data_IF_674569395591
#
_entry.id   IF_674569395591
#
_cell.length_a   1.000
_cell.length_b   1.000
_cell.length_c   1.000
_cell.angle_alpha   90.00
_cell.angle_beta   90.00
_cell.angle_gamma   90.00
#
_symmetry.space_group_name_H-M   'P 1'
#
loop_
_entity.id
_entity.type
_entity.pdbx_description
1 polymer ?
#
# COMPACT_ATOMS: atom_id res chain seq x y z
N UNK A 1 5.99 19.16 1.58
CA UNK A 1 7.58 19.66 1.18
C UNK A 1 8.46 20.37 1.81
N UNK A 2 7.77 21.34 3.00
CA UNK A 2 8.60 21.64 4.01
C UNK A 2 10.38 21.21 4.43
N UNK A 3 9.63 19.46 5.01
CA UNK A 3 10.83 18.96 5.67
C UNK A 3 11.67 18.45 4.89
N UNK A 4 11.42 18.03 3.28
CA UNK A 4 12.52 18.16 2.27
C UNK A 4 13.56 19.15 2.24
N UNK A 5 13.05 20.55 2.58
CA UNK A 5 13.63 21.86 2.24
C UNK A 5 14.67 22.08 3.60
N UNK A 6 14.30 21.71 4.62
CA UNK A 6 14.84 21.27 5.89
C UNK A 6 15.94 20.07 5.58
N UNK A 7 15.96 19.43 4.75
CA UNK A 7 17.40 18.67 4.47
C UNK A 7 16.66 17.55 5.28
N UNK A 8 15.56 17.17 5.67
CA UNK A 8 15.30 15.91 6.35
C UNK A 8 14.85 14.97 5.56
N UNK A 9 15.63 14.01 5.59
CA UNK A 9 14.74 12.62 4.67
C UNK A 9 13.80 12.21 5.05
N UNK A 10 12.86 12.48 4.15
CA UNK A 10 10.99 11.51 4.37
C UNK A 10 11.29 10.31 3.35
N UNK A 11 11.12 9.44 3.93
CA UNK A 11 10.18 8.03 3.69
C UNK A 11 9.03 7.97 3.16
N UNK A 12 8.44 7.14 2.50
CA UNK A 12 7.37 6.49 2.27
C UNK A 12 6.85 5.19 1.88
N UNK A 13 5.90 4.07 2.14
CA UNK A 13 6.09 2.80 2.06
C UNK A 13 4.61 2.61 2.26
N UNK A 14 4.52 1.16 1.99
CA UNK A 14 2.93 0.47 2.40
C UNK A 14 1.61 1.08 1.92
N UNK A 15 1.36 2.05 2.12
CA UNK A 15 -0.11 2.72 1.67
C UNK A 15 -0.16 4.21 1.27
N UNK A 16 -0.98 4.99 2.00
CA UNK A 16 -0.72 6.46 1.09
C UNK A 16 0.81 6.64 1.48
N UNK A 17 1.85 6.56 2.61
CA UNK A 17 3.32 7.02 2.25
C UNK A 17 3.32 6.37 0.71
N UNK A 18 3.16 5.61 0.12
CA UNK A 18 3.96 4.50 -0.87
C UNK A 18 3.50 5.69 -2.31
N UNK A 19 2.30 6.49 -2.09
CA UNK A 19 1.38 7.13 -3.04
C UNK A 19 2.13 8.35 -2.90
N UNK A 20 2.27 8.79 -1.70
CA UNK A 20 3.10 10.37 -1.67
C UNK A 20 4.13 10.52 -2.43
N UNK A 21 5.22 9.14 -2.04
CA UNK A 21 6.26 9.41 -2.42
C UNK A 21 6.49 8.64 -3.79
N UNK A 22 5.62 8.49 -4.40
CA UNK A 22 5.53 8.27 -5.91
C UNK A 22 5.46 9.58 -6.36
N UNK A 23 4.59 10.22 -5.87
CA UNK A 23 4.17 11.63 -6.62
C UNK A 23 5.49 13.13 -5.76
N UNK A 24 6.09 12.28 -5.14
CA UNK A 24 6.98 13.53 -4.25
C UNK A 24 8.64 12.94 -4.47
N UNK A 25 8.52 11.91 -5.62
CA UNK A 25 9.85 11.32 -5.83
C UNK A 25 10.52 12.23 -6.36
N UNK A 26 10.17 13.06 -7.53
CA UNK A 26 11.06 14.61 -8.17
C UNK A 26 11.57 14.61 -7.17
N UNK A 27 10.93 15.54 -5.96
CA UNK A 27 11.46 16.24 -4.69
C UNK A 27 12.20 15.71 -3.97
N UNK A 28 12.51 14.26 -4.21
CA UNK A 28 13.62 13.96 -3.31
C UNK A 28 12.55 13.47 -2.08
N UNK A 29 11.39 12.80 -1.87
CA UNK A 29 11.16 11.78 -0.99
C UNK A 29 11.64 10.15 -1.52
N UNK A 30 11.97 9.32 -0.30
CA UNK A 30 12.40 8.25 -0.85
C UNK A 30 10.96 7.46 -0.77
N UNK A 31 10.68 6.66 -1.71
CA UNK A 31 9.92 5.60 -1.64
C UNK A 31 10.38 4.17 -1.75
N UNK A 32 9.69 3.16 -1.06
CA UNK A 32 9.87 1.77 -0.76
C UNK A 32 8.86 0.95 -0.95
N UNK A 33 9.48 -0.12 -1.80
CA UNK A 33 8.43 -1.27 -1.32
C UNK A 33 7.91 -1.45 -2.61
N UNK A 34 7.36 -2.98 -2.92
CA UNK A 34 6.58 -3.29 -4.34
C UNK A 34 5.38 -1.91 -4.51
N UNK A 35 4.37 -1.54 -3.38
CA UNK A 35 3.62 -0.71 -3.97
C UNK A 35 3.96 0.84 -4.34
N UNK A 36 5.11 1.38 -3.86
CA UNK A 36 5.66 2.43 -4.30
C UNK A 36 5.66 2.64 -5.77
N UNK A 37 6.90 1.18 -6.25
CA UNK A 37 7.07 0.91 -7.65
C UNK A 37 5.52 0.77 -8.93
N UNK A 38 4.96 0.22 -7.96
CA UNK A 38 3.78 0.21 -8.50
C UNK A 38 2.85 2.00 -9.00
N UNK A 39 2.81 2.66 -7.98
CA UNK A 39 2.39 3.83 -7.94
C UNK A 39 3.26 5.05 -9.11
N UNK A 40 5.18 4.58 -8.70
CA UNK A 40 6.22 5.30 -9.14
C UNK A 40 6.18 4.92 -10.62
N UNK A 41 5.31 3.45 -10.91
CA UNK A 41 5.54 3.28 -12.85
C UNK A 41 4.03 3.63 -14.28
N UNK A 42 3.22 4.57 -12.52
CA UNK A 42 2.11 4.41 -13.38
C UNK A 42 1.19 2.94 -13.63
N UNK A 43 1.62 1.97 -12.87
CA UNK A 43 0.68 0.68 -12.77
C UNK A 43 -0.63 0.61 -12.13
N UNK A 44 -0.20 1.61 -11.17
CA UNK A 44 -1.43 2.12 -10.20
C UNK A 44 -1.59 3.29 -9.61
N UNK A 45 -2.95 3.59 -10.23
CA UNK A 45 -3.36 5.21 -10.24
C UNK A 45 -4.23 5.30 -9.25
N UNK A 46 -5.27 4.25 -8.74
CA UNK A 46 -6.60 4.84 -7.71
C UNK A 46 -5.95 4.39 -6.22
N UNK A 47 -6.23 5.69 -5.62
CA UNK A 47 -6.13 5.59 -4.18
C UNK A 47 -6.67 4.07 -3.63
N UNK A 48 -7.42 3.45 -4.09
CA UNK A 48 -8.01 2.67 -2.77
C UNK A 48 -7.42 0.98 -3.56
N UNK A 49 -5.64 1.21 -4.31
CA UNK A 49 -5.36 -0.19 -3.99
C UNK A 49 -4.77 -0.33 -2.48
N UNK A 50 -4.49 0.78 -1.93
CA UNK A 50 -4.27 0.94 -0.27
C UNK A 50 -5.21 0.85 0.45
N UNK A 51 -6.06 1.51 0.17
CA UNK A 51 -7.67 1.71 1.25
C UNK A 51 -8.00 0.42 1.85
N UNK A 52 -8.14 0.93 3.20
CA UNK A 52 -8.64 -0.26 4.17
C UNK A 52 -9.42 0.70 5.17
N UNK A 53 -10.75 0.11 5.32
CA UNK A 53 -11.57 0.34 6.97
C UNK A 53 -10.57 -0.64 7.81
N UNK A 54 -10.68 0.47 8.78
CA UNK A 54 -9.51 0.02 10.02
C UNK A 54 -10.98 -0.10 11.14
N UNK A 55 -11.13 -0.84 12.20
CA UNK A 55 -11.58 -0.72 13.05
C UNK A 55 -11.27 0.71 14.48
N UNK A 56 -12.00 1.22 14.98
CA UNK A 56 -11.75 2.37 15.83
C UNK A 56 -10.28 2.33 16.35
N UNK A 57 -9.89 3.08 17.70
CA UNK A 57 -8.38 3.41 17.91
C UNK A 57 -8.67 2.45 19.49
N UNK A 58 -9.56 2.37 20.07
CA UNK A 58 -9.99 2.04 20.97
C UNK A 58 -9.87 0.35 20.89
N UNK A 59 -10.15 -0.16 19.55
CA UNK A 59 -9.95 -1.83 19.38
C UNK A 59 -8.29 -2.03 18.69
N UNK A 60 -7.88 -0.80 18.46
CA UNK A 60 -5.96 -1.36 17.52
C UNK A 60 -6.37 -0.56 16.08
N UNK A 61 -6.79 -0.31 15.95
CA UNK A 61 -7.16 0.20 14.19
C UNK A 61 -6.56 -1.12 13.84
N UNK A 62 -7.28 -2.45 13.91
CA UNK A 62 -7.15 -3.72 12.86
C UNK A 62 -8.02 -3.05 11.61
N UNK A 63 -7.38 -4.14 10.46
CA UNK A 63 -8.12 -3.63 8.98
C UNK A 63 -9.17 -4.57 9.29
N UNK A 64 -10.53 -4.46 8.73
CA UNK A 64 -11.61 -5.00 9.14
C UNK A 64 -11.57 -5.06 7.33
N UNK A 65 -10.96 -4.55 6.30
CA UNK A 65 -11.22 -5.13 4.87
C UNK A 65 -9.54 -5.30 4.30
N UNK A 66 -9.76 -6.01 3.19
CA UNK A 66 -8.30 -6.21 2.61
C UNK A 66 -7.92 -5.00 1.71
N UNK A 67 -7.22 -4.94 1.75
CA UNK A 67 -5.94 -3.85 0.81
C UNK A 67 -6.44 -4.91 -0.50
N UNK A 68 -5.83 -3.67 -2.04
CA UNK A 68 -6.07 -4.02 -2.82
C UNK A 68 -4.61 -4.86 -3.60
N UNK A 69 -3.92 -4.31 -2.90
CA UNK A 69 -2.50 -4.45 -2.99
C UNK A 69 -2.19 -5.86 -2.08
N UNK A 70 -2.78 -5.91 -1.27
CA UNK A 70 -2.33 -7.26 -0.33
C UNK A 70 -3.15 -8.59 -1.23
N UNK A 71 -4.48 -8.30 -1.72
CA UNK A 71 -5.02 -9.38 -2.29
C UNK A 71 -4.04 -9.43 -3.80
N UNK A 72 -4.01 -8.40 -4.37
CA UNK A 72 -2.71 -8.58 -5.56
C UNK A 72 -2.07 -9.83 -4.95
N UNK A 73 -1.08 -9.48 -4.55
CA UNK A 73 0.00 -10.33 -3.71
C UNK A 73 -0.10 -11.74 -3.60
N UNK A 74 -1.68 -11.61 -2.70
CA UNK A 74 -2.04 -12.96 -2.43
C UNK A 74 -2.04 -14.02 -3.54
N UNK A 75 -2.82 -13.20 -4.30
CA UNK A 75 -3.56 -14.24 -5.31
C UNK A 75 -2.48 -14.98 -6.25
N UNK A 76 -1.59 -13.56 -6.59
CA UNK A 76 -0.30 -14.13 -7.09
C UNK A 76 0.88 -15.49 -6.55
N UNK A 77 0.87 -15.10 -5.59
CA UNK A 77 1.43 -16.36 -4.64
C UNK A 77 0.83 -17.95 -4.66
N UNK A 78 -1.01 -17.38 -4.65
CA UNK A 78 -1.57 -18.53 -4.95
C UNK A 78 -1.31 -19.29 -6.33
N UNK A 79 -1.16 -18.76 -7.19
CA UNK A 79 -0.87 -18.61 -8.62
C UNK A 79 0.05 -19.44 -9.26
N UNK A 80 1.27 -18.92 -8.03
CA UNK A 80 2.60 -19.31 -8.59
C UNK A 80 3.35 -21.02 -7.69
N UNK A 81 2.14 -20.97 -6.52
CA UNK A 81 1.71 -22.16 -5.81
C UNK A 81 1.11 -23.29 -6.38
N UNK A 82 0.49 -22.82 -7.58
CA UNK A 82 -0.50 -23.88 -8.38
C UNK A 82 -1.91 -24.12 -7.50
N UNK A 83 -2.55 -23.05 -6.89
CA UNK A 83 -3.53 -23.05 -5.59
C UNK A 83 -4.74 -22.97 -6.91
N UNK A 84 -4.67 -21.78 -7.77
CA UNK A 84 -5.49 -21.46 -8.66
C UNK A 84 -4.74 -21.34 -9.98
N UNK A 85 -5.46 -21.18 -11.04
CA UNK A 85 -5.16 -21.28 -12.08
C UNK A 85 -5.17 -19.32 -13.17
N UNK A 86 -4.12 -18.65 -13.41
CA UNK A 86 -3.85 -17.97 -13.66
C UNK A 86 -5.19 -17.16 -14.19
N UNK A 87 -6.16 -17.69 -14.86
CA UNK A 87 -7.35 -17.48 -15.49
C UNK A 87 -8.67 -16.98 -14.24
N UNK A 88 -8.73 -18.35 -12.92
CA UNK A 88 -8.81 -17.68 -11.50
C UNK A 88 -8.36 -16.83 -10.74
N UNK A 89 -7.03 -16.85 -10.78
CA UNK A 89 -6.62 -15.75 -10.01
C UNK A 89 -6.65 -14.25 -10.61
N UNK A 90 -6.81 -14.23 -11.97
CA UNK A 90 -7.33 -12.63 -12.83
C UNK A 90 -8.52 -12.46 -12.31
N UNK A 91 -9.75 -13.55 -12.34
CA UNK A 91 -10.91 -12.94 -12.02
C UNK A 91 -11.06 -13.12 -10.87
N UNK A 92 -10.34 -13.31 -10.49
CA UNK A 92 -10.66 -13.17 -8.51
C UNK A 92 -10.09 -11.37 -8.20
N UNK A 93 -8.92 -10.75 -8.71
CA UNK A 93 -8.24 -10.11 -8.60
C UNK A 93 -9.16 -8.71 -9.10
N UNK A 94 -9.87 -9.14 -10.69
CA UNK A 94 -10.63 -8.16 -11.47
C UNK A 94 -12.03 -7.81 -10.76
N UNK A 95 -13.10 -9.29 -10.19
CA UNK A 95 -13.64 -9.08 -8.79
C UNK A 95 -13.47 -8.28 -7.45
N UNK A 96 -12.45 -8.47 -6.85
CA UNK A 96 -11.84 -7.64 -5.89
C UNK A 96 -11.47 -5.86 -5.89
N UNK A 97 -11.28 -6.07 -7.39
CA UNK A 97 -10.90 -4.53 -7.92
C UNK A 97 -12.18 -3.72 -7.98
N UNK A 98 -13.09 -4.17 -8.50
CA UNK A 98 -14.91 -4.16 -8.91
C UNK A 98 -15.42 -3.85 -7.47
N UNK A 99 -14.94 -4.26 -6.01
CA UNK A 99 -15.53 -3.85 -5.00
C UNK A 99 -15.32 -2.82 -4.29
N UNK A 100 -16.25 -1.72 -4.15
CA UNK A 100 -15.75 -0.54 -3.22
C UNK A 100 -14.75 -0.90 -2.12
N UNK A 101 -13.87 -0.14 -1.46
CA UNK A 101 -12.77 -1.07 -0.34
C UNK A 101 -13.42 -1.03 0.64
N UNK A 102 -14.84 -0.55 0.97
CA UNK A 102 -15.41 -0.94 2.59
C UNK A 102 -16.07 -2.44 2.78
N UNK A 103 -16.32 -3.14 1.33
CA UNK A 103 -16.83 -4.37 1.48
C UNK A 103 -15.76 -5.55 0.64
N UNK A 104 -14.57 -5.17 0.28
CA UNK A 104 -13.64 -6.26 -0.03
C UNK A 104 -13.27 -6.72 1.05
N UNK A 105 -13.64 -8.05 1.42
CA UNK A 105 -13.09 -9.03 2.35
C UNK A 105 -12.71 -10.57 1.39
N UNK A 106 -11.81 -11.36 1.75
CA UNK A 106 -12.19 -12.67 1.55
C UNK A 106 -13.41 -13.31 1.34
N UNK A 107 -13.94 -12.95 2.56
CA UNK A 107 -15.65 -13.60 2.41
C UNK A 107 -16.09 -13.19 1.04
N UNK A 108 -15.93 -11.87 0.56
CA UNK A 108 -16.51 -11.76 0.11
C UNK A 108 -16.21 -12.01 -1.53
N UNK A 109 -14.73 -11.53 -1.83
CA UNK A 109 -14.31 -11.93 -2.92
C UNK A 109 -14.20 -13.73 -3.12
N UNK A 110 -14.06 -14.52 -2.34
CA UNK A 110 -14.59 -16.26 -2.56
C UNK A 110 -15.87 -16.69 -2.70
N UNK A 111 -16.96 -15.68 -2.51
CA UNK A 111 -18.28 -16.02 -2.82
C UNK A 111 -18.08 -15.44 -4.35
N UNK A 112 -17.13 -14.63 -4.91
CA UNK A 112 -17.82 -14.53 -6.69
C UNK A 112 -18.84 -15.31 -7.41
N UNK A 113 -19.85 -14.81 -8.28
CA UNK A 113 -21.03 -15.44 -8.49
C UNK A 113 -20.64 -16.26 -9.62
N UNK A 114 -19.73 -15.83 -10.89
CA UNK A 114 -19.08 -16.67 -11.75
C UNK A 114 -18.47 -17.43 -12.06
N UNK A 115 -17.49 -17.57 -10.64
CA UNK A 115 -16.56 -18.85 -10.66
C UNK A 115 -17.51 -19.75 -9.58
N UNK A 116 -18.68 -19.85 -9.22
CA UNK A 116 -19.10 -21.09 -8.33
C UNK A 116 -19.80 -22.36 -9.35
N UNK A 117 -19.49 -22.40 -10.84
CA UNK A 117 -19.29 -23.04 -11.54
C UNK A 117 -18.14 -23.83 -12.07
N UNK A 118 -17.47 -23.01 -13.14
CA UNK A 118 -16.50 -23.63 -13.60
C UNK A 118 -14.93 -24.19 -12.86
N UNK A 119 -14.67 -22.89 -11.30
CA UNK A 119 -13.60 -23.26 -10.65
C UNK A 119 -13.70 -23.70 -9.57
N UNK A 120 -14.87 -24.51 -9.34
CA UNK A 120 -14.94 -24.51 -7.68
C UNK A 120 -13.71 -25.29 -6.57
N UNK A 121 -13.06 -26.29 -7.67
CA UNK A 121 -12.51 -27.19 -6.83
C UNK A 121 -11.17 -26.11 -6.66
N UNK A 122 -10.14 -25.13 -7.97
CA UNK A 122 -9.70 -24.03 -7.02
C UNK A 122 -9.98 -23.19 -6.13
N UNK A 123 -11.65 -22.81 -6.19
CA UNK A 123 -12.55 -21.88 -4.85
C UNK A 123 -12.19 -22.88 -3.04
N UNK A 124 -12.10 -23.97 -3.80
CA UNK A 124 -12.40 -24.92 -2.45
C UNK A 124 -10.55 -25.09 -1.98
N UNK A 125 -9.81 -24.89 -2.59
CA UNK A 125 -8.15 -25.16 -2.79
C UNK A 125 -7.78 -23.69 -2.23
N UNK A 126 -8.14 -22.81 -2.73
CA UNK A 126 -8.11 -21.08 -1.90
C UNK A 126 -8.05 -20.94 -0.93
N UNK A 127 -9.60 -21.25 -0.37
CA UNK A 127 -10.47 -21.02 0.83
C UNK A 127 -9.49 -21.67 1.70
N UNK A 128 -8.91 -23.04 1.55
CA UNK A 128 -7.98 -23.68 2.66
C UNK A 128 -6.61 -23.14 2.87
N UNK A 129 -6.18 -23.37 1.53
CA UNK A 129 -4.70 -22.15 1.47
C UNK A 129 -5.11 -21.19 2.00
N UNK A 130 -5.65 -19.91 1.73
CA UNK A 130 -6.00 -18.27 2.17
C UNK A 130 -5.25 -18.34 3.57
N UNK A 131 -5.70 -18.98 5.08
CA UNK A 131 -5.70 -18.76 6.12
C UNK A 131 -4.30 -18.70 6.63
N UNK A 132 -3.10 -19.64 6.51
CA UNK A 132 -1.27 -19.91 6.55
C UNK A 132 -0.96 -18.98 5.69
N UNK A 133 -1.38 -18.35 4.39
CA UNK A 133 -0.90 -17.83 3.25
C UNK A 133 -1.03 -16.52 2.70
N UNK A 134 -1.52 -16.13 3.98
CA UNK A 134 -1.83 -14.37 2.79
C UNK A 134 -1.08 -13.77 3.28
N UNK A 135 -0.69 -13.35 1.96
CA UNK A 135 0.61 -12.04 1.93
C UNK A 135 0.28 -10.89 2.36
N UNK A 136 0.55 -10.43 3.01
CA UNK A 136 0.49 -8.94 3.93
C UNK A 136 1.60 -7.92 3.19
N UNK A 137 1.25 -7.37 1.78
CA UNK A 137 2.32 -6.92 1.40
C UNK A 137 2.81 -5.45 1.71
N UNK A 138 1.71 -4.70 2.28
CA UNK A 138 1.77 -3.79 3.10
C UNK A 138 2.84 -3.75 4.41
N UNK A 139 2.27 -4.92 5.12
CA UNK A 139 3.68 -5.03 6.02
C UNK A 139 5.10 -5.32 5.86
N UNK A 140 5.17 -6.03 4.72
CA UNK A 140 6.34 -6.23 3.90
C UNK A 140 7.23 -4.90 3.49
N UNK A 141 6.51 -3.99 3.44
CA UNK A 141 6.93 -2.71 2.67
C UNK A 141 7.26 -1.76 3.49
N UNK A 142 6.37 -1.94 4.49
CA UNK A 142 6.63 -1.21 5.64
C UNK A 142 7.67 -1.72 6.70
N UNK A 143 7.95 -2.47 6.97
CA UNK A 143 9.50 -3.66 7.00
C UNK A 143 10.71 -3.16 6.45
N UNK A 144 10.50 -3.31 5.26
CA UNK A 144 11.45 -3.07 4.35
C UNK A 144 12.02 -1.38 4.68
N UNK A 145 10.78 -0.78 4.59
CA UNK A 145 11.56 0.79 5.11
C UNK A 145 11.96 1.19 6.62
N UNK A 146 11.52 0.60 7.37
CA UNK A 146 12.33 0.65 8.84
C UNK A 146 13.70 0.08 8.50
N UNK A 147 13.99 -0.73 7.58
CA UNK A 147 15.13 -1.56 7.52
C UNK A 147 16.11 -0.33 6.59
N UNK A 148 15.66 0.50 5.64
CA UNK A 148 16.36 1.36 5.07
C UNK A 148 17.23 2.52 5.89
N UNK A 149 15.63 3.04 6.63
CA UNK A 149 15.50 4.38 8.04
C UNK A 149 16.69 3.34 9.03
N UNK A 150 16.81 2.39 9.23
CA UNK A 150 17.74 1.79 10.13
C UNK A 150 19.44 2.28 9.41
N UNK A 151 19.68 1.82 8.35
CA UNK A 151 20.88 1.98 7.77
C UNK A 151 21.19 3.44 7.68
N UNK A 152 20.72 4.07 7.08
CA UNK A 152 20.68 5.42 6.90
C UNK A 152 21.08 6.89 8.24
N UNK A 153 20.46 6.14 9.16
CA UNK A 153 20.75 6.48 10.59
C UNK A 153 22.17 6.01 10.35
N UNK A 154 22.81 4.51 10.67
CA UNK A 154 24.06 4.30 10.76
C UNK A 154 25.22 4.71 10.09
N UNK A 155 24.71 4.95 9.02
CA UNK A 155 25.73 5.60 8.03
C UNK A 155 26.05 7.31 7.82
N UNK A 156 25.42 7.66 9.09
CA UNK A 156 25.39 8.88 8.47
C UNK A 156 25.16 9.55 7.35
N UNK A 157 24.59 9.19 6.30
CA UNK A 157 24.17 9.59 5.25
C UNK A 157 23.84 11.26 4.83
N UNK A 158 24.61 12.03 4.42
CA UNK A 158 24.98 13.05 3.13
C UNK A 158 23.65 13.92 3.50
N UNK A 159 23.33 14.66 4.14
CA UNK A 159 22.28 15.86 3.93
C UNK A 159 21.31 15.81 2.75
N UNK A 160 19.94 15.47 2.35
CA UNK A 160 19.27 15.69 1.32
C UNK A 160 19.80 17.61 0.84
N UNK A 161 19.85 17.67 -0.30
CA UNK A 161 19.99 19.20 -0.69
C UNK A 161 18.67 19.35 -1.95
N UNK A 162 17.66 19.98 -1.19
CA UNK A 162 16.32 20.29 -2.23
C UNK A 162 16.98 20.86 -3.37
N UNK A 163 16.70 20.21 -4.64
CA UNK A 163 16.53 20.90 -6.27
C UNK A 163 15.16 21.82 -6.33
N UNK A 164 14.34 22.06 -5.38
CA UNK A 164 13.07 22.66 -6.15
C UNK A 164 12.94 23.76 -5.08
N UNK A 165 12.33 24.98 -5.69
CA UNK A 165 11.59 26.04 -4.60
C UNK A 165 10.58 26.00 -4.07
N UNK A 166 10.31 25.86 -2.44
CA UNK A 166 8.88 26.16 -1.54
C UNK A 166 8.31 27.15 -2.33
N UNK A 167 7.12 27.01 -2.29
CA UNK A 167 6.22 28.33 -1.99
C UNK A 167 5.64 28.59 -0.48
N UNK A 168 5.80 29.30 -0.80
CA UNK A 168 5.18 30.18 0.51
C UNK A 168 4.08 30.47 0.59
N UNK A 169 2.62 29.70 0.34
CA UNK A 169 1.16 29.71 -0.22
C UNK A 169 0.35 30.40 1.24
N UNK A 170 -0.29 31.01 1.33
CA UNK A 170 -1.28 31.78 1.97
C UNK A 170 -1.42 30.65 3.30
N UNK A 171 -2.15 29.16 2.78
CA UNK A 171 -2.51 28.14 3.82
C UNK A 171 -1.43 27.61 4.51
N UNK A 172 -0.18 27.67 4.27
CA UNK A 172 1.08 28.00 4.40
C UNK A 172 1.55 28.45 5.72
N UNK A 173 1.25 30.23 5.58
CA UNK A 173 1.35 30.61 6.91
C UNK A 173 0.36 31.11 7.53
N UNK A 174 -0.86 30.62 6.93
CA UNK A 174 -1.99 30.56 8.22
C UNK A 174 -1.29 29.19 9.39
N UNK A 175 -1.18 27.93 8.91
CA UNK A 175 -0.60 26.50 8.94
C UNK A 175 0.31 26.95 10.39
N UNK A 176 1.46 28.12 10.03
CA UNK A 176 2.58 28.11 10.92
C UNK A 176 1.81 29.38 11.70
N UNK A 177 1.13 30.16 11.33
CA UNK A 177 0.85 31.01 12.20
C UNK A 177 -0.25 30.54 13.50
N UNK A 178 -0.87 29.50 13.41
CA UNK A 178 -1.99 28.65 13.84
C UNK A 178 -0.99 27.79 15.18
N UNK A 179 0.23 27.36 14.48
CA UNK A 179 0.93 26.43 15.15
C UNK A 179 1.80 27.05 16.68
N UNK A 180 0.95 26.45 18.20
CA UNK A 180 1.60 26.94 19.11
C UNK A 180 3.05 27.20 19.04
N UNK A 181 3.37 28.38 19.43
CA UNK A 181 5.09 28.79 19.76
C UNK A 181 5.39 27.37 20.67
N UNK A 182 6.48 26.86 20.18
CA UNK A 182 7.40 25.55 21.12
C UNK A 182 8.18 26.86 22.27
#
# INVERSE_FOLDING_TARGET
>A
LWALTQGIPVYGAASMGALRAAELYPFGMIGVGAIYECYRSGEWEDDDEVAVVHSPVELGCQPLTEAMADIRATLKGAEEAGIVSRRTAGLLTAFAKSLFFKDRTWATVLAHPSLAKASRQDMKRLAGWLPQNRVEQKRIDALAMIGIMREHCSARKRRFRPAFKFQDTVNWRRLTETAPAD
#
